data_IF_744529783071
#
_entry.id   IF_744529783071
#
_cell.length_a   1.000
_cell.length_b   1.000
_cell.length_c   1.000
_cell.angle_alpha   90.00
_cell.angle_beta   90.00
_cell.angle_gamma   90.00
#
_symmetry.space_group_name_H-M   'P 1'
#
loop_
_entity.id
_entity.type
_entity.pdbx_description
1 polymer ?
#
# COMPACT_ATOMS: atom_id res chain seq x y z
N UNK A 1 -11.16 -12.86 7.51
CA UNK A 1 -11.66 -12.69 8.91
C UNK A 1 -12.63 -13.40 9.38
N UNK A 2 -14.06 -12.92 9.33
CA UNK A 2 -15.31 -13.44 10.12
C UNK A 2 -15.79 -14.38 10.18
N UNK A 3 -15.23 -15.36 8.68
CA UNK A 3 -15.41 -16.80 8.65
C UNK A 3 -14.37 -17.52 9.86
N UNK A 4 -13.23 -16.60 10.06
CA UNK A 4 -12.21 -17.55 11.07
C UNK A 4 -12.54 -17.40 12.36
N UNK A 5 -13.48 -15.67 12.99
CA UNK A 5 -13.85 -15.75 14.14
C UNK A 5 -15.01 -16.67 14.07
N UNK A 6 -16.21 -17.13 13.45
CA UNK A 6 -17.07 -18.00 13.50
C UNK A 6 -16.61 -19.49 13.94
N UNK A 7 -15.27 -19.57 13.48
CA UNK A 7 -14.74 -21.31 13.71
C UNK A 7 -13.89 -21.36 15.03
N UNK A 8 -13.47 -20.25 15.12
CA UNK A 8 -12.91 -20.06 16.53
C UNK A 8 -13.89 -20.21 17.77
N UNK A 9 -14.59 -19.54 17.47
CA UNK A 9 -15.63 -19.06 18.53
C UNK A 9 -16.03 -20.77 19.16
N UNK A 10 -16.48 -21.64 18.23
CA UNK A 10 -16.57 -23.38 18.09
C UNK A 10 -15.73 -24.37 18.17
N UNK A 11 -14.64 -23.75 17.85
CA UNK A 11 -13.58 -25.38 18.04
C UNK A 11 -13.39 -24.98 19.52
N UNK A 12 -12.49 -26.33 19.97
CA UNK A 12 -12.54 -26.61 21.25
C UNK A 12 -10.70 -26.43 21.68
N UNK A 13 -9.91 -26.96 20.93
CA UNK A 13 -8.41 -27.26 21.02
C UNK A 13 -7.99 -26.02 20.00
N UNK A 14 -7.36 -26.58 18.78
CA UNK A 14 -6.16 -25.58 18.25
C UNK A 14 -7.56 -25.34 16.51
N UNK A 15 -6.98 -24.21 16.21
CA UNK A 15 -7.15 -23.75 15.10
C UNK A 15 -5.77 -23.54 14.04
N UNK A 16 -5.69 -24.75 12.96
CA UNK A 16 -4.67 -24.23 11.94
C UNK A 16 -5.03 -23.50 11.08
N UNK A 17 -3.84 -23.04 10.40
CA UNK A 17 -4.00 -21.86 9.01
C UNK A 17 -2.58 -22.02 8.31
N UNK A 18 -2.83 -22.43 7.23
CA UNK A 18 -1.82 -22.83 6.44
C UNK A 18 -2.16 -21.55 5.14
N UNK A 19 -1.11 -20.94 4.24
CA UNK A 19 -1.17 -19.77 3.80
C UNK A 19 0.48 -19.34 3.10
N UNK A 20 0.42 -19.15 2.08
CA UNK A 20 1.46 -18.63 1.16
C UNK A 20 1.90 -17.00 2.03
N UNK A 21 2.61 -16.32 2.12
CA UNK A 21 2.64 -14.68 2.70
C UNK A 21 3.03 -14.34 1.74
N UNK A 22 1.82 -13.94 0.31
CA UNK A 22 1.98 -13.16 -0.73
C UNK A 22 1.74 -11.55 -0.41
N UNK A 23 1.51 -11.28 0.42
CA UNK A 23 1.12 -9.88 0.88
C UNK A 23 0.34 -9.88 2.16
N UNK A 24 0.65 -8.96 3.49
CA UNK A 24 -0.52 -8.57 4.51
C UNK A 24 -1.78 -8.93 4.27
N UNK A 25 -2.15 -9.30 5.52
CA UNK A 25 -3.79 -10.08 5.54
C UNK A 25 -4.32 -9.98 7.10
N UNK A 26 -4.62 -10.51 7.19
CA UNK A 26 -5.67 -10.35 8.59
C UNK A 26 -4.83 -11.30 9.76
N UNK A 27 -4.15 -12.02 9.15
CA UNK A 27 -3.54 -13.11 9.56
C UNK A 27 -2.55 -12.63 10.71
N UNK A 28 -1.96 -11.43 9.86
CA UNK A 28 -0.70 -10.82 10.60
C UNK A 28 -1.05 -9.99 11.53
N UNK A 29 -2.44 -9.31 11.28
CA UNK A 29 -2.66 -8.06 12.02
C UNK A 29 -3.66 -8.28 13.26
N UNK A 30 -4.10 -9.52 13.06
CA UNK A 30 -5.18 -9.96 14.09
C UNK A 30 -4.73 -11.14 14.98
N UNK A 31 -3.67 -12.22 14.71
CA UNK A 31 -3.48 -13.60 14.90
C UNK A 31 -1.95 -13.30 15.28
N UNK A 32 -0.80 -13.38 14.81
CA UNK A 32 0.26 -13.63 14.59
C UNK A 32 0.99 -12.73 15.86
N UNK A 33 0.28 -11.45 16.67
CA UNK A 33 0.83 -10.96 17.63
C UNK A 33 0.07 -11.52 19.32
N UNK A 34 -0.81 -12.74 19.06
CA UNK A 34 -1.79 -13.50 19.96
C UNK A 34 -0.99 -14.43 20.94
N UNK A 35 -1.14 -14.21 22.68
CA UNK A 35 -0.32 -15.05 23.16
C UNK A 35 -0.19 -16.39 22.76
N UNK A 36 -1.47 -16.95 22.52
CA UNK A 36 -1.22 -18.07 21.92
C UNK A 36 -1.60 -18.70 20.53
N UNK A 37 -0.89 -17.77 19.71
CA UNK A 37 -0.74 -17.84 18.61
C UNK A 37 0.77 -18.13 18.47
N UNK A 38 1.29 -19.31 18.12
CA UNK A 38 2.47 -20.09 17.16
C UNK A 38 2.62 -20.02 15.57
N UNK A 39 3.18 -19.18 15.12
CA UNK A 39 3.75 -19.19 13.70
C UNK A 39 4.88 -20.06 13.45
N UNK A 40 4.52 -21.36 12.44
CA UNK A 40 5.55 -21.92 11.86
C UNK A 40 6.10 -22.21 10.12
N UNK A 41 7.09 -21.82 9.88
CA UNK A 41 7.75 -21.39 8.73
C UNK A 41 7.69 -22.74 7.88
N UNK A 42 7.26 -23.14 7.27
CA UNK A 42 7.73 -24.67 6.42
C UNK A 42 8.01 -24.33 5.16
N UNK A 43 9.55 -24.63 4.73
CA UNK A 43 10.16 -24.70 3.45
C UNK A 43 10.04 -26.00 2.58
N UNK A 44 10.59 -25.96 1.24
CA UNK A 44 10.87 -27.11 0.34
C UNK A 44 11.69 -28.34 1.27
N UNK A 45 12.71 -27.13 2.17
CA UNK A 45 13.50 -28.08 2.56
C UNK A 45 13.12 -28.95 3.54
N UNK A 46 12.36 -28.83 4.14
CA UNK A 46 11.82 -29.39 5.47
C UNK A 46 10.66 -30.44 5.00
N UNK A 47 10.89 -30.95 3.84
CA UNK A 47 9.80 -31.53 3.35
C UNK A 47 11.21 -32.83 2.29
N UNK A 48 11.21 -33.86 3.33
CA UNK A 48 11.71 -34.96 2.72
C UNK A 48 11.70 -35.81 1.79
N UNK A 49 10.26 -35.68 1.31
CA UNK A 49 9.60 -36.63 0.35
C UNK A 49 9.20 -35.61 -0.76
N UNK A 50 10.52 -34.80 -1.02
CA UNK A 50 9.80 -33.88 -1.96
C UNK A 50 10.44 -34.43 -3.74
N UNK A 51 10.11 -34.96 -4.55
CA UNK A 51 10.33 -35.40 -5.43
C UNK A 51 11.63 -34.67 -6.47
N UNK A 52 12.95 -35.16 -6.63
CA UNK A 52 14.22 -34.40 -7.02
C UNK A 52 13.63 -33.52 -8.43
N UNK A 53 12.85 -33.64 -9.09
CA UNK A 53 12.48 -32.88 -10.58
C UNK A 53 11.62 -31.68 -9.93
N UNK A 54 11.22 -31.54 -8.71
CA UNK A 54 10.32 -29.85 -7.70
C UNK A 54 11.69 -29.75 -7.48
N UNK A 55 12.18 -29.86 -6.76
CA UNK A 55 13.70 -29.53 -6.40
C UNK A 55 14.43 -28.74 -7.27
N UNK A 56 14.82 -29.20 -8.18
CA UNK A 56 15.90 -28.99 -9.39
C UNK A 56 14.60 -27.70 -10.44
N UNK A 57 13.16 -27.43 -10.34
CA UNK A 57 12.89 -26.54 -10.62
C UNK A 57 12.52 -25.30 -10.04
N UNK A 58 12.55 -25.27 -8.59
CA UNK A 58 12.85 -24.31 -7.52
C UNK A 58 14.03 -23.58 -7.42
N UNK A 59 14.88 -24.15 -7.84
CA UNK A 59 16.57 -24.05 -8.00
C UNK A 59 16.94 -23.20 -9.05
N UNK A 60 16.08 -23.85 -10.49
CA UNK A 60 15.87 -22.66 -11.37
C UNK A 60 15.26 -21.37 -11.02
N UNK A 61 14.42 -21.65 -11.07
CA UNK A 61 13.02 -20.51 -10.16
C UNK A 61 14.45 -19.20 -9.07
N UNK A 62 15.21 -19.80 -8.42
CA UNK A 62 16.39 -19.08 -7.10
C UNK A 62 16.80 -18.78 -8.60
N UNK A 63 17.51 -18.93 -9.26
CA UNK A 63 18.14 -18.73 -10.37
C UNK A 63 17.95 -17.79 -10.98
N UNK A 64 16.29 -17.33 -11.34
CA UNK A 64 16.19 -16.07 -11.94
C UNK A 64 16.21 -15.38 -11.47
N UNK A 65 15.97 -15.16 -9.94
CA UNK A 65 15.81 -14.22 -8.75
C UNK A 65 17.21 -12.93 -9.24
N UNK A 66 18.30 -13.90 -9.73
CA UNK A 66 19.28 -12.71 -9.57
C UNK A 66 18.88 -11.34 -11.01
N UNK A 67 17.88 -11.45 -11.64
CA UNK A 67 17.84 -10.50 -12.74
C UNK A 67 16.11 -10.22 -12.65
N UNK A 68 15.28 -10.42 -12.07
CA UNK A 68 13.55 -10.39 -11.86
C UNK A 68 13.52 -9.89 -10.70
N UNK A 69 12.90 -8.78 -10.31
CA UNK A 69 12.03 -8.72 -8.93
C UNK A 69 10.91 -9.41 -9.02
N UNK A 70 10.50 -10.06 -10.01
CA UNK A 70 9.26 -10.82 -9.62
C UNK A 70 9.39 -12.23 -9.36
N UNK A 71 10.69 -12.65 -9.65
CA UNK A 71 11.72 -13.97 -9.23
C UNK A 71 12.13 -13.71 -7.68
N UNK A 72 12.58 -12.46 -7.64
CA UNK A 72 12.99 -12.22 -5.87
C UNK A 72 12.06 -12.28 -5.32
N UNK A 73 10.75 -11.93 -4.86
CA UNK A 73 9.48 -12.18 -4.69
C UNK A 73 9.02 -13.30 -4.73
N UNK A 74 8.78 -14.03 -5.40
CA UNK A 74 8.70 -15.80 -5.82
C UNK A 74 9.75 -16.47 -4.56
N UNK A 75 11.21 -16.14 -4.78
CA UNK A 75 11.64 -16.54 -3.70
C UNK A 75 11.65 -16.43 -1.97
N UNK A 76 11.47 -15.18 -2.27
CA UNK A 76 10.99 -14.65 -0.41
C UNK A 76 9.85 -15.20 -0.06
N UNK A 77 8.87 -15.34 -1.20
CA UNK A 77 7.34 -16.03 -0.60
C UNK A 77 7.18 -17.44 -0.63
N UNK A 78 7.64 -18.23 -1.84
CA UNK A 78 7.56 -19.42 -1.70
C UNK A 78 8.83 -20.76 -1.68
N UNK A 79 10.03 -19.68 -1.07
CA UNK A 79 11.22 -20.79 -0.55
C UNK A 79 11.67 -20.19 0.32
N UNK A 80 11.53 -18.80 1.19
CA UNK A 80 12.08 -18.87 2.01
C UNK A 80 10.76 -18.37 3.36
N UNK A 81 9.67 -18.74 2.83
CA UNK A 81 8.61 -18.14 3.73
C UNK A 81 8.35 -16.82 4.20
N UNK A 82 8.71 -16.00 3.93
CA UNK A 82 8.76 -14.48 4.16
C UNK A 82 8.03 -13.69 3.17
N UNK A 83 7.20 -12.65 3.98
CA UNK A 83 6.38 -11.70 3.28
C UNK A 83 6.73 -11.72 1.81
N UNK A 84 6.00 -11.70 1.21
CA UNK A 84 6.18 -10.82 0.23
C UNK A 84 5.59 -9.41 -0.30
N UNK A 85 6.30 -9.34 -1.13
CA UNK A 85 6.59 -6.99 -1.52
C UNK A 85 5.16 -7.25 -2.95
N UNK A 86 4.30 -6.92 -2.74
CA UNK A 86 3.47 -5.74 -3.51
C UNK A 86 4.18 -5.67 -4.89
N UNK A 87 3.90 -6.36 -5.94
CA UNK A 87 4.75 -6.09 -7.17
C UNK A 87 3.74 -4.22 -7.78
N UNK A 88 4.46 -3.58 -8.18
CA UNK A 88 4.27 -2.57 -8.61
C UNK A 88 4.10 -1.15 -7.70
N UNK A 89 5.12 -1.46 -6.42
CA UNK A 89 4.89 -0.49 -5.53
C UNK A 89 6.18 0.23 -5.54
N UNK A 90 5.76 1.92 -6.07
CA UNK A 90 6.51 2.43 -6.88
C UNK A 90 7.54 3.19 -4.92
N UNK A 91 7.08 3.28 -4.26
CA UNK A 91 7.28 3.36 -2.74
C UNK A 91 7.63 2.39 -2.13
N UNK A 92 8.65 2.16 -1.61
CA UNK A 92 8.36 0.72 -1.11
C UNK A 92 9.56 0.68 0.60
N UNK A 93 9.62 1.91 0.85
CA UNK A 93 10.41 2.13 2.24
C UNK A 93 9.72 3.18 2.97
N UNK A 94 8.16 3.51 2.95
CA UNK A 94 8.08 4.54 3.24
C UNK A 94 7.43 4.19 5.32
N UNK A 95 7.55 4.59 6.15
CA UNK A 95 6.99 4.79 7.57
C UNK A 95 6.04 5.43 7.71
N UNK A 96 4.88 4.83 8.57
CA UNK A 96 4.40 5.83 8.94
C UNK A 96 4.11 6.42 10.39
N UNK A 97 4.34 7.40 10.85
CA UNK A 97 4.15 8.70 11.80
C UNK A 97 3.10 9.07 12.03
N UNK A 98 3.18 9.19 13.13
CA UNK A 98 1.53 9.98 14.11
C UNK A 98 1.70 11.47 14.14
N UNK A 99 2.66 11.93 14.02
CA UNK A 99 2.21 13.20 14.06
C UNK A 99 3.13 13.79 12.89
N UNK A 100 3.09 15.27 12.44
CA UNK A 100 3.90 15.79 11.07
C UNK A 100 5.14 16.94 12.06
N UNK A 101 6.06 16.67 12.14
CA UNK A 101 7.42 17.43 12.63
C UNK A 101 6.68 18.99 12.82
N UNK A 102 6.40 19.85 14.23
CA UNK A 102 6.40 21.70 13.32
C UNK A 102 7.42 21.90 12.62
N UNK A 103 8.86 21.78 12.46
CA UNK A 103 9.52 22.36 11.02
C UNK A 103 8.83 21.99 9.87
N UNK A 104 8.70 20.86 9.66
CA UNK A 104 7.91 20.33 8.26
C UNK A 104 7.67 21.70 7.46
N UNK A 105 7.63 21.94 6.21
CA UNK A 105 7.28 22.77 5.33
C UNK A 105 6.05 22.36 4.23
N UNK A 106 5.05 22.34 4.26
CA UNK A 106 3.82 22.19 3.57
C UNK A 106 4.26 22.76 2.12
N UNK A 107 4.47 21.65 1.14
CA UNK A 107 5.16 22.39 -0.02
C UNK A 107 4.20 22.27 -2.02
N UNK A 108 3.12 21.69 -1.36
CA UNK A 108 2.51 21.36 -2.15
C UNK A 108 1.37 20.21 -1.85
N UNK A 109 0.27 20.20 -2.91
CA UNK A 109 -0.62 19.32 -2.51
C UNK A 109 -1.43 18.68 -3.96
N UNK A 110 -0.89 17.24 -4.14
CA UNK A 110 -1.89 16.50 -5.22
C UNK A 110 -3.05 16.25 -4.76
N UNK A 111 -3.56 16.13 -6.27
CA UNK A 111 -5.05 16.27 -6.04
C UNK A 111 -5.41 14.67 -7.53
N UNK A 112 -6.16 14.06 -7.06
CA UNK A 112 -6.72 13.02 -8.49
C UNK A 112 -8.40 12.90 -7.91
N UNK A 113 -8.47 13.26 -9.39
CA UNK A 113 -10.08 13.84 -9.26
C UNK A 113 -11.19 12.61 -9.37
N UNK A 114 -11.79 12.06 -8.88
CA UNK A 114 -12.41 10.97 -8.48
C UNK A 114 -14.48 11.97 -8.29
N UNK A 115 -15.32 11.24 -8.43
CA UNK A 115 -16.79 11.33 -8.69
C UNK A 115 -17.67 10.11 -8.18
N UNK A 116 -17.98 9.24 -8.51
CA UNK A 116 -19.05 8.29 -8.53
C UNK A 116 -18.26 6.79 -7.66
N UNK A 117 -17.65 6.53 -8.26
CA UNK A 117 -16.82 5.29 -7.84
C UNK A 117 -15.32 5.21 -7.38
N UNK A 118 -15.09 6.39 -8.17
CA UNK A 118 -13.42 6.50 -6.97
C UNK A 118 -13.55 7.72 -6.75
N UNK A 119 -13.10 7.79 -5.35
CA UNK A 119 -13.08 9.03 -4.32
C UNK A 119 -12.50 10.29 -5.00
N UNK A 120 -12.41 11.16 -4.90
CA UNK A 120 -11.27 12.51 -5.31
C UNK A 120 -9.92 12.36 -4.11
N UNK A 121 -9.17 12.43 -4.02
CA UNK A 121 -7.83 12.26 -2.72
C UNK A 121 -7.13 14.00 -3.59
N UNK A 122 -6.77 14.29 -2.43
CA UNK A 122 -6.01 15.45 -2.03
C UNK A 122 -5.02 14.80 -0.96
N UNK A 123 -3.73 15.18 -0.99
CA UNK A 123 -2.81 15.16 -0.73
C UNK A 123 -1.97 15.71 -0.22
N UNK A 124 -1.72 16.21 0.76
CA UNK A 124 -0.34 17.49 1.74
C UNK A 124 1.05 16.64 1.20
N UNK A 125 2.10 17.07 0.36
CA UNK A 125 3.12 17.42 0.48
C UNK A 125 3.92 17.73 1.20
N UNK A 126 4.66 17.44 2.51
CA UNK A 126 5.53 17.91 3.74
C UNK A 126 6.93 18.07 2.92
N UNK A 127 7.54 19.15 2.97
CA UNK A 127 9.14 18.50 3.16
C UNK A 127 9.85 18.83 4.48
N UNK A 128 10.88 17.70 5.39
CA UNK A 128 11.14 18.09 6.13
C UNK A 128 12.36 17.07 6.38
N UNK A 129 13.38 17.69 6.57
CA UNK A 129 15.07 17.38 5.72
C UNK A 129 15.06 17.24 4.46
N UNK A 130 16.05 15.69 4.20
CA UNK A 130 15.58 14.91 2.82
C UNK A 130 14.31 14.52 2.78
N UNK A 131 13.45 14.40 3.84
CA UNK A 131 12.32 13.29 3.43
C UNK A 131 11.16 13.96 3.19
N UNK A 132 10.53 13.29 2.34
CA UNK A 132 8.72 13.93 1.76
C UNK A 132 8.15 13.08 3.19
N UNK A 133 6.84 13.34 3.36
CA UNK A 133 5.78 13.04 4.72
C UNK A 133 4.70 13.72 3.58
N UNK A 134 3.69 12.44 3.50
CA UNK A 134 2.29 12.50 2.70
C UNK A 134 1.75 12.74 4.45
N UNK A 135 0.30 13.94 3.88
CA UNK A 135 -0.55 13.57 4.45
C UNK A 135 -2.13 13.75 4.05
N UNK A 136 -2.87 13.06 4.36
CA UNK A 136 -4.16 13.03 3.40
C UNK A 136 -4.70 13.71 3.96
N UNK A 137 -5.36 14.85 3.21
CA UNK A 137 -6.09 16.27 3.41
C UNK A 137 -7.87 15.82 3.08
N UNK A 138 -8.12 14.71 2.36
CA UNK A 138 -9.01 14.15 1.88
C UNK A 138 -9.30 13.13 0.90
N UNK A 139 -10.11 11.90 1.24
CA UNK A 139 -10.15 10.85 0.30
C UNK A 139 -11.61 10.45 0.57
N UNK A 140 -12.70 10.98 -0.52
CA UNK A 140 -13.77 11.03 -0.25
C UNK A 140 -14.60 10.93 -1.82
N UNK A 141 -15.55 10.35 -2.24
CA UNK A 141 -16.62 10.08 -3.31
C UNK A 141 -17.61 11.12 -3.49
N UNK A 142 -18.10 11.63 -4.45
CA UNK A 142 -18.88 12.84 -4.65
C UNK A 142 -18.57 13.83 -4.19
N UNK A 143 -17.42 14.37 -4.14
CA UNK A 143 -17.21 16.07 -3.78
C UNK A 143 -17.25 16.72 -5.35
N UNK A 144 -17.94 17.18 -5.32
CA UNK A 144 -18.02 19.06 -6.16
C UNK A 144 -16.66 19.93 -6.05
N UNK A 145 -16.29 20.50 -7.15
CA UNK A 145 -15.42 21.24 -7.50
C UNK A 145 -15.55 22.37 -6.55
N UNK A 146 -16.19 23.11 -5.73
CA UNK A 146 -16.49 23.72 -4.56
C UNK A 146 -16.16 23.34 -3.33
N UNK A 147 -17.08 21.97 -3.38
CA UNK A 147 -16.40 21.04 -1.92
C UNK A 147 -14.65 20.79 -2.12
N UNK A 148 -13.83 20.73 -2.91
CA UNK A 148 -12.85 20.25 -3.34
C UNK A 148 -11.86 21.73 -3.22
N UNK A 149 -12.70 23.07 -3.26
CA UNK A 149 -11.89 24.41 -3.42
C UNK A 149 -11.73 24.68 -1.87
N UNK A 150 -12.97 24.31 -1.39
CA UNK A 150 -13.43 25.07 0.28
C UNK A 150 -12.09 23.98 1.36
N UNK A 151 -11.57 22.64 0.66
CA UNK A 151 -10.59 21.80 2.10
C UNK A 151 -9.42 22.90 1.01
N UNK A 152 -8.99 22.84 0.15
CA UNK A 152 -7.77 23.51 -0.60
C UNK A 152 -7.42 24.99 -0.11
N UNK A 153 -6.16 24.72 0.76
CA UNK A 153 -5.57 26.22 1.08
C UNK A 153 -5.28 27.02 0.13
N UNK A 154 -5.58 28.10 -0.16
CA UNK A 154 -5.46 29.03 -0.84
C UNK A 154 -3.82 29.78 -1.63
N UNK A 155 -3.36 29.33 -0.37
CA UNK A 155 -1.67 29.97 -0.53
C UNK A 155 -0.62 28.99 -0.80
N UNK A 156 -1.06 27.71 -0.85
CA UNK A 156 -0.59 26.35 -1.37
C UNK A 156 -0.47 25.89 -2.96
N UNK A 157 0.55 25.64 -4.13
CA UNK A 157 0.34 25.16 -5.03
C UNK A 157 -0.23 24.17 -5.31
N UNK A 158 -1.20 23.84 -6.01
CA UNK A 158 -1.93 22.16 -6.30
C UNK A 158 -1.80 21.80 -7.50
N UNK A 159 -1.42 20.81 -7.79
CA UNK A 159 -1.18 19.68 -8.74
C UNK A 159 -2.29 18.83 -8.98
N UNK A 160 -2.88 18.65 -10.43
CA UNK A 160 -3.90 17.77 -10.55
C UNK A 160 -3.34 17.32 -11.49
N UNK A 161 -4.07 15.84 -12.34
CA UNK A 161 -3.76 15.60 -13.75
C UNK A 161 -4.21 16.47 -14.20
N UNK A 162 -3.97 16.53 -15.99
CA UNK A 162 -3.98 17.76 -16.57
C UNK A 162 -5.32 17.03 -17.86
N UNK A 163 -5.58 15.80 -17.49
CA UNK A 163 -6.76 15.19 -18.06
C UNK A 163 -8.08 16.07 -17.66
N UNK A 164 -7.99 16.31 -16.35
CA UNK A 164 -9.46 17.38 -15.93
C UNK A 164 -9.25 18.63 -16.31
N UNK A 165 -9.15 19.28 -17.28
CA UNK A 165 -9.02 20.86 -17.26
C UNK A 165 -10.16 21.74 -17.20
N UNK A 166 -11.15 20.93 -17.12
CA UNK A 166 -12.42 21.81 -16.65
C UNK A 166 -12.52 21.75 -15.14
N UNK A 167 -11.82 20.66 -14.70
CA UNK A 167 -12.48 21.00 -12.76
C UNK A 167 -11.15 21.50 -12.43
N UNK A 168 -10.13 21.46 -13.06
CA UNK A 168 -8.96 22.44 -12.78
C UNK A 168 -9.35 24.25 -12.54
N UNK A 169 -10.13 24.34 -14.14
CA UNK A 169 -10.37 25.79 -14.49
C UNK A 169 -11.59 26.37 -13.47
N UNK A 170 -12.27 25.41 -13.35
CA UNK A 170 -13.32 25.52 -12.13
C UNK A 170 -12.92 25.58 -10.67
N UNK A 171 -12.19 24.92 -10.39
CA UNK A 171 -11.24 25.77 -8.88
C UNK A 171 -10.56 26.95 -8.83
N UNK A 172 -9.76 27.08 -9.99
CA UNK A 172 -9.10 28.38 -9.93
C UNK A 172 -10.00 29.50 -10.00
N UNK A 173 -11.21 29.36 -10.34
CA UNK A 173 -12.59 30.58 -9.90
C UNK A 173 -12.35 30.69 -8.70
N UNK A 174 -12.31 30.13 -7.80
CA UNK A 174 -12.78 30.21 -6.20
C UNK A 174 -11.19 30.34 -5.25
N UNK A 175 -10.38 30.81 -6.25
CA UNK A 175 -8.83 31.71 -5.88
C UNK A 175 -7.51 30.70 -5.64
N UNK A 176 -8.09 29.21 -5.88
CA UNK A 176 -6.96 28.31 -5.52
C UNK A 176 -5.76 28.27 -6.72
N UNK A 177 -4.53 28.03 -6.47
CA UNK A 177 -3.89 27.88 -7.16
C UNK A 177 -3.29 26.74 -7.80
N UNK A 178 -4.11 26.16 -8.90
CA UNK A 178 -4.08 25.11 -9.22
C UNK A 178 -3.28 24.75 -10.65
N UNK A 179 -2.56 23.23 -11.10
CA UNK A 179 -1.94 23.21 -11.96
C UNK A 179 -2.47 21.91 -12.56
N UNK A 180 -2.46 21.69 -13.84
CA UNK A 180 -2.36 20.72 -14.34
C UNK A 180 -0.91 19.94 -14.60
N UNK A 181 -1.02 18.78 -14.31
CA UNK A 181 0.51 17.90 -14.27
C UNK A 181 0.29 16.94 -15.45
N UNK A 182 1.83 16.23 -16.55
CA UNK A 182 1.51 15.50 -17.40
C UNK A 182 2.02 14.42 -16.84
N UNK A 183 1.11 13.56 -16.77
CA UNK A 183 2.09 11.81 -16.37
C UNK A 183 3.04 11.32 -17.28
N UNK A 184 4.76 11.21 -17.20
CA UNK A 184 5.49 10.89 -17.79
C UNK A 184 5.55 9.17 -17.87
#
# INVERSE_FOLDING_TARGET
FESYNELSIRTKNEVFLDYNPTAEFWVQTEIEDQEDAEKIILTYKDNEALDNGIISQIEKNIKKAATSNYWKNWVRVYVDGEMGQLEGVVFSNWKQIDTIPEDARLIGIGIDFGYIKDPTSCIEIYKHNETRILNELTYQTGLLNSDIAKILPSNVPCYADSAEPKSIADIQRYGITIKGVTKG
#
